data_IF_635052961264
#
_entry.id   IF_635052961264
#
_cell.length_a   1.000
_cell.length_b   1.000
_cell.length_c   1.000
_cell.angle_alpha   90.00
_cell.angle_beta   90.00
_cell.angle_gamma   90.00
#
_symmetry.space_group_name_H-M   'P 1'
#
loop_
_entity.id
_entity.type
_entity.pdbx_description
1 polymer ?
#
# COMPACT_ATOMS: atom_id res chain seq x y z
N UNK A 1 3.90 13.92 14.14
CA UNK A 1 5.44 13.63 14.22
C UNK A 1 5.41 14.34 15.76
N UNK A 2 5.97 12.98 16.09
CA UNK A 2 6.67 13.49 17.68
C UNK A 2 7.65 14.56 17.61
N UNK A 3 7.07 15.74 18.03
CA UNK A 3 8.31 16.72 18.12
C UNK A 3 9.63 16.18 18.94
N UNK A 4 10.85 15.87 18.62
CA UNK A 4 12.07 15.81 18.63
C UNK A 4 12.63 16.75 19.03
N UNK A 5 13.01 17.47 19.96
CA UNK A 5 14.01 18.39 20.29
C UNK A 5 15.39 17.72 20.90
N UNK A 6 16.26 18.40 20.59
CA UNK A 6 17.56 18.21 20.77
C UNK A 6 18.45 19.90 21.39
N UNK A 7 19.09 19.64 22.74
CA UNK A 7 19.90 20.83 23.28
C UNK A 7 20.96 20.40 23.27
N UNK A 8 21.97 21.03 22.70
CA UNK A 8 23.57 20.86 22.64
C UNK A 8 23.83 21.52 24.41
N UNK A 9 24.59 20.66 24.88
CA UNK A 9 25.19 21.04 26.33
C UNK A 9 26.45 21.30 25.89
N UNK A 10 27.52 22.16 26.02
CA UNK A 10 28.88 22.67 26.01
C UNK A 10 29.47 21.98 24.08
N UNK A 11 28.38 21.69 23.69
CA UNK A 11 28.91 20.90 22.63
C UNK A 11 29.74 19.23 22.86
N UNK A 12 29.32 19.37 24.01
CA UNK A 12 29.99 17.64 24.28
C UNK A 12 28.63 16.61 24.70
N UNK A 13 27.87 17.03 25.15
CA UNK A 13 26.46 16.23 25.68
C UNK A 13 25.09 16.86 25.36
N UNK A 14 24.65 16.12 24.33
CA UNK A 14 22.82 15.81 24.30
C UNK A 14 22.26 15.84 25.03
N UNK A 15 21.58 16.40 25.33
CA UNK A 15 20.24 16.69 26.14
C UNK A 15 18.81 16.34 24.87
N UNK A 16 18.05 15.35 25.35
CA UNK A 16 16.87 14.61 24.55
C UNK A 16 15.42 15.49 24.90
N UNK A 17 14.40 15.59 24.47
CA UNK A 17 13.36 15.72 25.14
C UNK A 17 12.46 15.14 23.62
N UNK A 18 11.11 14.02 24.39
CA UNK A 18 10.18 13.42 23.13
C UNK A 18 8.89 13.22 23.90
N UNK A 19 8.14 12.84 22.56
CA UNK A 19 6.62 13.11 23.87
C UNK A 19 6.15 13.98 24.20
N UNK A 20 6.40 15.83 23.83
CA UNK A 20 5.98 17.10 24.80
C UNK A 20 6.20 16.80 26.02
N UNK A 21 7.36 16.38 26.44
CA UNK A 21 8.99 16.64 27.51
C UNK A 21 8.42 16.01 28.09
N UNK A 22 7.59 14.48 28.05
CA UNK A 22 7.43 14.06 29.27
C UNK A 22 8.62 13.00 28.87
N UNK A 23 9.68 12.59 28.50
CA UNK A 23 10.59 11.91 28.29
C UNK A 23 12.00 13.12 27.75
N UNK A 24 12.78 12.73 28.54
CA UNK A 24 13.98 13.65 28.93
C UNK A 24 15.29 13.10 29.26
N UNK A 25 16.28 13.21 28.75
CA UNK A 25 17.24 13.25 29.96
C UNK A 25 18.88 13.28 28.59
N UNK A 26 20.04 12.33 29.03
CA UNK A 26 21.11 12.26 28.36
C UNK A 26 20.89 10.84 27.84
N UNK A 27 21.63 10.59 27.18
CA UNK A 27 22.19 10.08 26.30
C UNK A 27 23.27 8.66 27.28
N UNK A 28 23.23 7.83 27.80
CA UNK A 28 24.28 6.66 28.12
C UNK A 28 24.78 5.66 27.13
N UNK A 29 25.86 5.53 26.79
CA UNK A 29 26.51 4.75 25.99
C UNK A 29 26.27 3.19 26.66
N UNK A 30 25.40 2.31 25.49
CA UNK A 30 25.57 1.06 25.65
C UNK A 30 27.17 0.18 26.07
N UNK A 31 26.88 -0.57 26.98
CA UNK A 31 27.93 -1.38 27.44
C UNK A 31 29.49 -0.76 28.15
N UNK A 32 29.12 0.70 28.83
CA UNK A 32 29.88 1.70 29.55
C UNK A 32 29.32 2.31 30.49
N UNK A 33 29.71 2.24 31.54
CA UNK A 33 29.62 3.70 32.64
C UNK A 33 29.93 4.86 32.16
N UNK A 34 30.72 5.02 31.08
CA UNK A 34 31.22 6.12 30.71
C UNK A 34 30.40 7.58 29.76
N UNK A 35 30.59 8.58 30.30
CA UNK A 35 29.68 9.54 30.01
C UNK A 35 30.46 9.72 28.09
N UNK A 36 29.39 10.52 27.46
CA UNK A 36 29.66 10.34 25.34
C UNK A 36 30.90 11.46 25.43
N UNK A 37 31.58 12.36 26.46
CA UNK A 37 32.82 12.91 26.15
C UNK A 37 33.98 12.34 26.55
N UNK A 38 33.91 10.85 27.78
CA UNK A 38 34.53 9.78 28.15
C UNK A 38 34.93 9.19 26.96
N UNK A 39 34.15 8.77 26.41
CA UNK A 39 33.92 7.93 25.50
C UNK A 39 34.26 8.70 23.86
N UNK A 40 34.60 9.52 23.72
CA UNK A 40 35.01 10.35 22.65
C UNK A 40 36.46 10.87 23.03
N UNK A 41 36.60 10.69 23.61
CA UNK A 41 38.31 11.32 24.24
C UNK A 41 38.00 12.63 24.25
N UNK A 42 37.26 13.42 25.00
CA UNK A 42 36.92 14.99 25.19
C UNK A 42 37.01 15.12 24.05
N UNK A 43 36.54 14.79 22.62
CA UNK A 43 35.82 15.14 21.63
C UNK A 43 34.68 16.01 21.65
N UNK A 44 34.75 17.32 21.03
CA UNK A 44 32.93 17.94 20.73
C UNK A 44 32.22 17.39 19.64
N UNK A 45 31.04 17.40 19.51
CA UNK A 45 29.70 16.67 18.61
C UNK A 45 30.59 18.07 17.29
N UNK A 46 30.41 17.73 15.98
CA UNK A 46 30.79 17.94 14.79
C UNK A 46 29.56 17.75 14.24
N UNK A 47 28.60 17.17 13.90
CA UNK A 47 27.46 16.73 14.19
C UNK A 47 26.58 15.87 14.16
N UNK A 48 24.75 15.85 13.81
CA UNK A 48 24.22 15.12 14.33
C UNK A 48 23.26 15.06 12.56
N UNK A 49 22.86 13.75 12.90
CA UNK A 49 21.62 13.83 11.41
C UNK A 49 20.53 12.92 11.73
N UNK A 50 19.32 13.19 11.64
CA UNK A 50 18.09 12.55 12.49
C UNK A 50 17.48 12.44 10.95
N UNK A 51 17.29 10.95 10.54
CA UNK A 51 16.47 10.40 9.42
C UNK A 51 14.78 10.74 10.05
N UNK A 52 14.11 10.22 8.77
CA UNK A 52 12.56 10.54 8.71
C UNK A 52 12.15 8.83 9.37
N UNK A 53 13.02 7.61 9.87
CA UNK A 53 12.88 6.82 10.20
C UNK A 53 13.52 7.09 11.67
N UNK A 54 13.68 7.76 12.48
CA UNK A 54 14.10 8.12 14.02
C UNK A 54 15.32 7.62 14.25
N UNK A 55 16.15 7.01 13.22
CA UNK A 55 17.72 7.04 13.66
C UNK A 55 18.60 8.30 13.78
N UNK A 56 19.47 8.18 14.62
CA UNK A 56 20.32 9.55 14.73
C UNK A 56 21.37 9.14 14.95
N UNK A 57 22.34 9.54 13.89
CA UNK A 57 23.92 9.42 13.84
C UNK A 57 24.38 10.96 14.27
N UNK A 58 25.30 10.43 15.32
CA UNK A 58 26.51 11.94 16.05
C UNK A 58 27.28 11.42 15.62
N UNK A 59 28.53 12.44 14.75
CA UNK A 59 29.76 12.48 14.57
C UNK A 59 30.38 13.49 15.68
N UNK A 60 31.49 12.86 16.02
CA UNK A 60 32.44 13.77 16.89
C UNK A 60 33.22 14.23 15.95
N UNK A 61 33.95 15.78 16.31
CA UNK A 61 35.28 16.37 15.57
C UNK A 61 36.07 15.40 15.22
N UNK A 62 36.79 14.04 16.24
CA UNK A 62 37.82 13.28 16.28
C UNK A 62 37.51 12.08 14.97
N UNK A 63 35.61 11.88 14.55
CA UNK A 63 35.79 11.23 13.63
C UNK A 63 35.46 10.34 14.19
N UNK A 64 35.01 9.99 15.43
CA UNK A 64 34.20 9.06 16.46
C UNK A 64 32.63 9.06 16.03
N UNK A 65 31.71 7.92 15.70
CA UNK A 65 30.43 7.82 15.58
C UNK A 65 29.84 6.71 16.75
N UNK A 66 28.66 8.06 17.37
CA UNK A 66 27.40 7.34 18.14
C UNK A 66 26.22 7.14 17.13
N UNK A 67 25.39 6.04 17.27
CA UNK A 67 24.01 5.85 16.78
C UNK A 67 23.43 5.48 17.78
N UNK A 68 21.48 5.98 17.70
CA UNK A 68 20.92 6.04 18.36
C UNK A 68 19.64 5.76 17.74
N UNK A 69 18.73 5.20 18.21
CA UNK A 69 16.74 5.59 17.33
C UNK A 69 16.36 6.49 18.53
N UNK A 70 15.39 7.09 18.05
CA UNK A 70 14.67 7.78 19.00
C UNK A 70 13.76 7.16 20.12
N UNK A 71 13.92 6.42 20.36
CA UNK A 71 13.04 5.66 21.38
C UNK A 71 13.99 5.23 22.54
N UNK A 72 15.51 4.61 22.07
CA UNK A 72 16.28 4.34 22.51
C UNK A 72 17.09 5.21 23.76
N UNK A 73 17.11 4.92 24.69
CA UNK A 73 18.05 5.85 25.62
C UNK A 73 19.32 5.51 25.97
N UNK A 74 19.66 4.83 25.12
CA UNK A 74 21.41 4.34 25.22
C UNK A 74 22.18 4.51 23.38
N UNK A 75 22.95 4.90 23.91
CA UNK A 75 23.89 5.17 22.23
C UNK A 75 24.51 4.01 22.31
N UNK A 76 24.94 3.95 20.62
CA UNK A 76 25.96 2.57 20.89
C UNK A 76 26.88 3.49 19.87
N UNK A 77 28.50 3.38 20.36
CA UNK A 77 29.48 3.37 20.03
C UNK A 77 29.63 2.63 18.12
N UNK A 78 29.76 3.28 16.83
CA UNK A 78 29.82 2.49 16.15
C UNK A 78 31.88 2.42 15.84
N UNK A 79 32.45 1.29 14.77
CA UNK A 79 33.56 1.14 14.55
C UNK A 79 33.99 2.29 14.23
N UNK A 80 35.33 2.16 13.95
CA UNK A 80 36.37 3.62 14.01
C UNK A 80 36.45 3.54 11.90
N UNK A 81 35.47 3.90 11.44
CA UNK A 81 35.23 3.84 10.03
C UNK A 81 36.81 4.59 9.12
N UNK A 82 37.11 6.14 9.85
CA UNK A 82 38.14 7.05 8.88
C UNK A 82 39.09 7.39 10.09
N UNK A 83 40.52 7.76 9.82
CA UNK A 83 41.31 7.75 10.44
C UNK A 83 41.48 9.54 10.84
N UNK A 84 41.26 9.82 12.89
CA UNK A 84 40.64 10.95 13.46
C UNK A 84 41.39 12.04 12.39
N UNK A 85 42.31 12.58 11.41
CA UNK A 85 42.73 13.27 11.21
C UNK A 85 42.15 13.72 9.80
N UNK A 86 41.48 12.93 8.49
CA UNK A 86 40.63 13.38 8.19
C UNK A 86 39.61 14.12 7.92
N UNK A 87 39.59 15.46 6.97
CA UNK A 87 37.98 16.12 7.04
C UNK A 87 36.84 15.59 6.27
N UNK A 88 35.85 15.43 7.25
CA UNK A 88 34.42 14.30 6.42
C UNK A 88 33.25 15.09 7.50
N UNK A 89 32.28 14.82 6.30
CA UNK A 89 30.91 15.50 6.85
C UNK A 89 30.21 14.35 6.20
N UNK A 90 29.17 13.96 7.08
CA UNK A 90 27.91 13.06 6.46
C UNK A 90 26.45 14.00 6.48
N UNK A 91 26.33 13.46 5.03
CA UNK A 91 24.91 13.12 4.29
C UNK A 91 23.75 12.45 4.53
N UNK A 92 22.70 12.95 4.22
CA UNK A 92 21.61 11.58 4.22
C UNK A 92 20.82 12.29 3.12
N UNK A 93 20.67 11.24 2.48
CA UNK A 93 19.40 11.24 1.03
C UNK A 93 18.25 11.39 1.35
N UNK A 94 17.09 11.48 0.76
CA UNK A 94 15.62 11.55 1.38
C UNK A 94 15.12 10.14 1.47
N UNK A 95 16.15 8.91 1.07
CA UNK A 95 15.68 7.83 1.29
C UNK A 95 16.57 7.29 2.15
N UNK A 96 16.96 8.27 3.03
CA UNK A 96 17.85 7.69 4.41
C UNK A 96 18.88 6.95 4.48
N UNK A 97 19.73 6.95 3.03
CA UNK A 97 20.91 6.42 3.15
C UNK A 97 21.73 7.32 3.23
N UNK A 98 22.72 7.29 3.87
CA UNK A 98 23.99 7.64 4.92
C UNK A 98 24.95 7.51 3.96
N UNK A 99 25.53 8.90 3.64
CA UNK A 99 26.97 8.90 2.69
C UNK A 99 27.78 9.59 3.49
N UNK A 100 29.25 9.50 3.20
CA UNK A 100 30.12 9.77 3.90
C UNK A 100 31.14 11.17 2.45
N UNK A 101 31.18 12.44 3.18
CA UNK A 101 31.86 13.44 2.32
C UNK A 101 33.46 13.51 2.47
N UNK A 102 34.17 13.42 1.55
CA UNK A 102 35.80 13.50 2.61
C UNK A 102 36.03 14.77 1.77
N UNK A 103 36.89 15.59 2.44
CA UNK A 103 37.63 16.64 1.80
C UNK A 103 38.76 16.79 2.11
N UNK A 104 39.54 16.53 0.63
CA UNK A 104 41.11 16.33 0.72
C UNK A 104 41.21 17.90 -0.17
N UNK A 105 41.38 19.29 0.68
CA UNK A 105 42.09 20.13 0.23
C UNK A 105 40.83 20.67 -1.02
N UNK A 106 40.79 20.95 -2.07
CA UNK A 106 39.93 21.54 -2.89
C UNK A 106 39.00 20.23 -3.34
N UNK A 107 39.58 18.89 -3.09
CA UNK A 107 38.70 17.78 -3.88
C UNK A 107 37.81 17.26 -2.81
N UNK A 108 36.27 16.77 -3.06
CA UNK A 108 35.36 16.17 -1.96
C UNK A 108 34.69 14.86 -2.88
N UNK A 109 35.46 13.61 -2.11
CA UNK A 109 34.90 12.56 -2.81
C UNK A 109 34.07 12.21 -1.71
N UNK A 110 32.72 11.46 -2.54
CA UNK A 110 31.85 10.81 -2.20
C UNK A 110 31.98 9.13 -1.94
N UNK A 111 31.53 8.62 -0.55
CA UNK A 111 31.57 6.97 -0.23
C UNK A 111 30.25 7.32 0.94
N UNK A 112 29.62 5.45 0.15
CA UNK A 112 28.30 4.92 0.84
C UNK A 112 28.86 4.58 2.05
N UNK A 113 28.22 5.07 3.53
CA UNK A 113 28.57 4.83 4.76
C UNK A 113 27.12 3.58 5.13
N UNK A 114 27.45 1.99 4.95
CA UNK A 114 26.55 1.11 5.12
C UNK A 114 25.89 1.01 6.50
N UNK A 115 25.06 1.84 7.39
CA UNK A 115 25.05 2.10 8.48
C UNK A 115 24.46 0.97 9.51
N UNK A 116 23.57 0.28 8.28
CA UNK A 116 23.10 -1.09 9.35
C UNK A 116 23.78 -2.27 9.23
N UNK A 117 24.95 -2.03 8.65
CA UNK A 117 25.63 -3.03 8.80
C UNK A 117 26.95 -3.06 10.38
N UNK A 118 27.40 -1.52 10.20
CA UNK A 118 27.87 -1.36 11.29
C UNK A 118 27.03 -1.04 12.48
N UNK A 119 25.96 -0.95 12.86
CA UNK A 119 24.62 -0.84 13.65
C UNK A 119 24.70 -2.53 13.96
N UNK A 120 24.57 -3.38 13.68
CA UNK A 120 24.70 -4.59 13.37
C UNK A 120 26.18 -5.33 14.01
N UNK A 121 26.94 -4.85 13.26
CA UNK A 121 28.58 -5.31 14.11
C UNK A 121 28.87 -4.98 15.44
N UNK A 122 28.24 -3.57 15.90
CA UNK A 122 28.34 -2.94 17.32
C UNK A 122 27.70 -3.54 18.22
N UNK A 123 26.61 -4.19 17.96
CA UNK A 123 25.40 -4.77 18.73
C UNK A 123 25.52 -6.43 18.99
N UNK A 124 25.81 -7.11 17.72
CA UNK A 124 26.08 -8.30 17.82
C UNK A 124 27.82 -8.77 18.20
N UNK A 125 27.94 -9.19 19.78
CA UNK A 125 28.87 -9.36 20.44
C UNK A 125 29.27 -10.87 20.01
N UNK A 126 29.50 -11.37 18.84
CA UNK A 126 29.63 -13.08 18.91
C UNK A 126 31.66 -12.40 18.85
N UNK A 127 31.99 -13.41 19.55
CA UNK A 127 33.45 -14.04 19.85
C UNK A 127 33.80 -14.43 18.49
N UNK A 128 33.50 -14.01 17.30
CA UNK A 128 33.72 -14.26 16.16
C UNK A 128 34.64 -13.23 15.38
N UNK A 129 36.27 -14.61 15.45
CA UNK A 129 36.79 -13.62 15.09
C UNK A 129 36.96 -13.54 13.40
N UNK A 130 37.35 -12.40 12.47
CA UNK A 130 36.86 -11.86 11.00
C UNK A 130 37.60 -13.03 10.87
N UNK A 131 37.38 -13.96 10.36
CA UNK A 131 37.61 -15.59 9.64
C UNK A 131 37.71 -14.43 8.06
N UNK A 132 37.03 -14.03 7.50
CA UNK A 132 36.89 -13.54 6.20
C UNK A 132 38.52 -12.20 6.24
N UNK A 133 39.32 -12.71 5.25
CA UNK A 133 40.75 -12.16 5.37
C UNK A 133 40.25 -11.10 3.91
N UNK A 134 39.90 -11.47 3.05
CA UNK A 134 39.96 -10.54 1.89
C UNK A 134 38.37 -10.54 1.00
N UNK A 135 37.26 -10.29 0.27
CA UNK A 135 36.59 -10.75 -0.51
C UNK A 135 36.50 -9.23 -1.99
N UNK A 136 36.70 -10.00 -2.69
CA UNK A 136 36.26 -9.19 -4.23
C UNK A 136 35.43 -9.26 -4.72
N UNK A 137 34.83 -8.79 -5.57
CA UNK A 137 33.91 -8.80 -6.96
C UNK A 137 33.94 -7.78 -7.30
N UNK A 138 32.90 -8.06 -8.96
CA UNK A 138 32.98 -6.97 -10.19
C UNK A 138 31.55 -6.93 -9.86
N UNK A 139 30.77 -6.66 -9.10
CA UNK A 139 29.47 -6.07 -9.17
C UNK A 139 29.91 -4.70 -8.55
N UNK A 140 29.19 -3.68 -9.73
CA UNK A 140 29.18 -1.88 -9.55
C UNK A 140 27.88 -1.15 -8.51
N UNK A 141 26.84 -2.36 -9.06
CA UNK A 141 25.84 -2.51 -8.33
C UNK A 141 24.83 -3.36 -7.59
N UNK A 142 24.09 -2.87 -6.37
CA UNK A 142 23.29 -3.87 -5.95
C UNK A 142 22.53 -4.64 -6.08
N UNK A 143 22.00 -4.29 -7.26
CA UNK A 143 20.58 -4.79 -8.16
C UNK A 143 21.03 -4.51 -9.53
N UNK A 144 21.23 -5.16 -10.44
CA UNK A 144 21.05 -5.74 -11.72
C UNK A 144 20.05 -6.07 -12.45
N UNK A 145 19.48 -5.27 -13.64
CA UNK A 145 17.75 -5.19 -14.14
C UNK A 145 18.91 -5.93 -16.03
N UNK A 146 17.38 -7.30 -15.81
CA UNK A 146 18.38 -7.73 -17.21
C UNK A 146 17.22 -7.61 -18.30
N UNK A 147 17.22 -7.49 -19.12
CA UNK A 147 16.20 -7.48 -20.44
C UNK A 147 16.29 -9.05 -20.83
N UNK A 148 15.75 -8.95 -21.80
CA UNK A 148 15.58 -10.35 -22.52
C UNK A 148 16.94 -10.16 -23.66
N UNK A 149 17.33 -11.60 -23.08
CA UNK A 149 18.71 -11.82 -24.24
C UNK A 149 20.10 -11.67 -23.55
N UNK A 150 19.91 -10.50 -22.57
CA UNK A 150 20.56 -10.22 -21.97
C UNK A 150 22.02 -11.21 -21.06
N UNK A 151 23.67 -11.03 -20.77
CA UNK A 151 24.17 -11.78 -19.94
C UNK A 151 25.15 -11.08 -19.60
N UNK A 152 25.04 -11.34 -17.99
CA UNK A 152 25.85 -11.39 -17.14
C UNK A 152 26.83 -12.36 -16.58
N UNK A 153 28.01 -11.89 -16.20
CA UNK A 153 29.00 -12.67 -15.17
C UNK A 153 29.65 -11.85 -14.31
N UNK A 154 29.23 -12.79 -12.86
CA UNK A 154 29.92 -12.09 -11.74
C UNK A 154 30.92 -12.87 -11.40
N UNK A 155 31.87 -12.19 -10.80
CA UNK A 155 32.91 -13.11 -10.72
C UNK A 155 33.12 -12.51 -9.24
N UNK A 156 33.71 -13.57 -8.14
CA UNK A 156 33.80 -13.05 -6.95
C UNK A 156 34.94 -14.05 -6.07
N UNK A 157 36.06 -13.52 -5.31
CA UNK A 157 37.11 -14.09 -4.75
C UNK A 157 36.62 -13.93 -2.83
N UNK A 158 36.37 -14.94 -2.28
CA UNK A 158 36.57 -14.78 -1.03
C UNK A 158 37.82 -15.89 -0.74
N UNK A 159 38.69 -15.27 0.32
CA UNK A 159 39.64 -16.05 0.87
C UNK A 159 39.44 -15.89 2.76
N UNK A 160 39.34 -16.66 3.44
CA UNK A 160 39.49 -17.09 4.65
C UNK A 160 39.67 -17.94 5.18
N UNK A 161 39.92 -17.66 6.50
CA UNK A 161 40.61 -18.96 7.46
C UNK A 161 40.29 -20.53 7.56
N UNK A 162 40.68 -21.21 7.15
CA UNK A 162 40.73 -22.71 7.65
C UNK A 162 39.73 -22.75 9.16
N UNK A 163 38.89 -23.66 8.46
CA UNK A 163 38.15 -24.42 9.65
C UNK A 163 36.89 -23.41 9.73
N UNK A 164 36.48 -22.72 9.04
CA UNK A 164 35.57 -21.70 8.74
C UNK A 164 34.71 -21.95 7.41
N UNK A 165 33.02 -22.00 7.53
CA UNK A 165 32.48 -22.02 6.49
C UNK A 165 31.82 -21.00 5.93
N UNK A 166 32.44 -20.69 4.77
CA UNK A 166 31.45 -19.48 4.40
C UNK A 166 31.27 -19.22 2.87
N UNK A 167 29.59 -19.10 2.62
CA UNK A 167 29.09 -19.38 1.22
C UNK A 167 28.55 -18.05 0.99
N UNK A 168 28.82 -17.57 -0.43
CA UNK A 168 28.49 -16.85 -1.23
C UNK A 168 27.50 -17.09 -1.54
N UNK A 169 26.06 -16.25 -2.10
CA UNK A 169 24.71 -16.08 -2.47
C UNK A 169 24.62 -15.13 -3.25
N UNK A 170 24.09 -15.41 -4.28
CA UNK A 170 23.27 -14.19 -5.20
C UNK A 170 21.82 -14.44 -5.45
N UNK A 171 21.18 -14.03 -4.83
CA UNK A 171 19.68 -13.53 -5.35
C UNK A 171 19.03 -13.16 -6.50
N UNK A 172 18.12 -14.19 -6.31
CA UNK A 172 17.50 -13.94 -8.18
C UNK A 172 16.28 -14.12 -7.85
N UNK A 173 15.46 -12.89 -8.76
CA UNK A 173 14.11 -12.88 -8.70
C UNK A 173 13.96 -13.36 -9.74
N UNK A 174 12.84 -14.02 -10.11
CA UNK A 174 12.14 -14.80 -10.77
C UNK A 174 13.11 -15.83 -12.07
N UNK A 175 14.06 -16.34 -10.89
CA UNK A 175 14.95 -17.63 -11.70
C UNK A 175 14.17 -18.24 -12.48
N UNK A 176 13.21 -18.64 -12.84
CA UNK A 176 12.33 -19.21 -13.78
C UNK A 176 12.69 -18.76 -15.02
N UNK A 177 12.93 -17.82 -15.37
CA UNK A 177 13.63 -16.70 -16.22
C UNK A 177 14.97 -16.82 -16.78
N UNK A 178 16.02 -17.33 -15.96
CA UNK A 178 17.23 -17.39 -16.14
C UNK A 178 17.67 -18.39 -16.12
N UNK A 179 18.85 -18.31 -17.23
CA UNK A 179 19.55 -19.55 -17.34
C UNK A 179 20.78 -19.54 -16.58
N UNK A 180 21.07 -19.87 -15.40
CA UNK A 180 22.30 -19.88 -14.15
C UNK A 180 23.30 -21.04 -14.80
N UNK A 181 24.35 -20.71 -14.57
CA UNK A 181 25.64 -21.64 -14.82
C UNK A 181 26.86 -20.82 -13.73
N UNK A 182 26.82 -21.91 -12.68
CA UNK A 182 27.83 -21.71 -11.20
C UNK A 182 28.90 -22.44 -11.37
N UNK A 183 29.86 -21.61 -11.47
CA UNK A 183 31.60 -22.53 -10.78
C UNK A 183 32.28 -21.76 -10.00
N UNK A 184 32.59 -22.68 -9.19
CA UNK A 184 33.27 -22.24 -8.27
C UNK A 184 34.87 -23.40 -8.20
N UNK A 185 36.12 -22.72 -7.85
CA UNK A 185 37.19 -23.16 -7.91
C UNK A 185 37.54 -22.60 -5.66
N UNK A 186 38.37 -23.85 -5.66
CA UNK A 186 38.64 -23.92 -4.09
C UNK A 186 40.21 -24.40 -3.61
N UNK A 187 40.69 -23.19 -3.32
CA UNK A 187 42.11 -23.56 -2.87
C UNK A 187 42.89 -23.61 -1.71
N UNK A 188 43.30 -24.23 -0.91
CA UNK A 188 44.04 -24.03 0.56
C UNK A 188 45.26 -23.86 0.64
N UNK A 189 45.85 -23.20 1.01
CA UNK A 189 47.21 -23.00 0.96
C UNK A 189 47.52 -22.21 2.68
N UNK A 190 48.69 -22.72 3.37
CA UNK A 190 49.05 -22.55 4.92
C UNK A 190 48.11 -22.59 6.02
N UNK A 191 46.99 -22.75 6.06
CA UNK A 191 45.76 -22.29 7.09
C UNK A 191 44.76 -21.27 6.22
N UNK A 192 44.88 -20.86 4.70
CA UNK A 192 44.11 -20.00 4.47
C UNK A 192 43.64 -20.65 2.96
N UNK A 193 42.14 -20.32 3.21
CA UNK A 193 41.35 -21.10 2.08
C UNK A 193 40.63 -19.49 0.99
N UNK A 194 41.12 -20.16 -0.18
CA UNK A 194 40.48 -19.28 -1.21
C UNK A 194 39.54 -20.01 -2.12
N UNK A 195 38.28 -19.00 -2.33
CA UNK A 195 36.89 -19.61 -3.20
C UNK A 195 36.78 -18.58 -4.18
N UNK A 196 36.95 -19.30 -5.64
CA UNK A 196 36.59 -18.16 -6.53
C UNK A 196 35.64 -18.77 -7.29
N UNK A 197 34.53 -17.77 -6.81
CA UNK A 197 32.97 -18.28 -7.58
C UNK A 197 33.13 -17.51 -9.26
N UNK A 198 32.46 -18.12 -10.32
CA UNK A 198 31.77 -17.34 -11.47
C UNK A 198 30.46 -17.62 -11.21
N UNK A 199 29.50 -17.05 -11.60
CA UNK A 199 28.45 -16.55 -11.50
C UNK A 199 27.41 -16.16 -13.18
N UNK A 200 27.38 -17.42 -14.10
CA UNK A 200 26.70 -16.50 -15.09
C UNK A 200 25.49 -17.05 -15.55
N UNK A 201 24.67 -15.31 -15.90
CA UNK A 201 23.23 -15.37 -16.03
C UNK A 201 22.84 -15.11 -16.90
N UNK A 202 22.17 -15.90 -17.72
CA UNK A 202 21.28 -15.34 -18.71
C UNK A 202 19.81 -15.12 -19.00
N UNK A 203 19.06 -14.11 -19.28
CA UNK A 203 18.05 -14.00 -19.63
C UNK A 203 17.69 -14.81 -20.41
N UNK A 204 16.37 -15.53 -20.58
CA UNK A 204 15.88 -16.13 -22.07
C UNK A 204 14.58 -16.79 -22.03
N UNK A 205 14.04 -16.38 -23.22
CA UNK A 205 12.34 -17.22 -23.80
C UNK A 205 12.21 -18.12 -23.89
N UNK A 206 11.34 -18.86 -22.81
CA UNK A 206 11.04 -20.32 -22.69
C UNK A 206 9.96 -20.43 -24.13
N UNK A 207 10.51 -20.36 -24.94
CA UNK A 207 9.38 -21.12 -26.26
C UNK A 207 8.84 -22.77 -26.49
N UNK A 208 9.38 -23.07 -25.23
CA UNK A 208 9.52 -24.58 -25.44
C UNK A 208 9.76 -25.19 -24.19
N UNK A 209 8.67 -25.72 -23.24
CA UNK A 209 8.59 -27.20 -22.32
C UNK A 209 7.71 -26.64 -21.81
N UNK A 210 6.60 -27.49 -21.62
CA UNK A 210 4.84 -27.55 -21.41
C UNK A 210 4.47 -27.90 -19.93
N UNK A 211 5.59 -27.23 -18.92
CA UNK A 211 4.98 -27.31 -17.23
C UNK A 211 5.68 -25.64 -16.91
N UNK A 212 4.66 -24.79 -16.68
CA UNK A 212 4.53 -23.92 -16.25
C UNK A 212 4.12 -22.81 -16.84
N UNK A 213 3.11 -21.87 -15.92
CA UNK A 213 1.41 -21.16 -15.80
C UNK A 213 1.85 -20.30 -17.21
N UNK A 214 0.73 -20.30 -17.92
CA UNK A 214 0.38 -19.54 -19.42
C UNK A 214 0.11 -18.30 -18.89
N UNK A 215 1.94 -17.02 -19.12
CA UNK A 215 1.86 -15.57 -18.92
C UNK A 215 1.18 -15.55 -20.21
N UNK A 216 -0.17 -14.37 -19.23
CA UNK A 216 -0.65 -13.13 -19.89
C UNK A 216 -0.53 -12.17 -19.84
N UNK A 217 0.17 -11.56 -21.42
CA UNK A 217 0.68 -10.15 -21.39
C UNK A 217 -0.83 -9.53 -21.46
N UNK A 218 -1.32 -8.60 -20.12
CA UNK A 218 -2.60 -7.79 -19.60
C UNK A 218 -2.08 -6.33 -19.92
N UNK A 219 -2.57 -5.89 -21.14
CA UNK A 219 -2.48 -4.32 -21.18
C UNK A 219 -3.36 -4.16 -20.65
N UNK A 220 -2.65 -2.49 -19.87
CA UNK A 220 -3.45 -1.42 -18.58
C UNK A 220 -3.76 -0.34 -20.17
N UNK A 221 -5.06 -0.23 -19.84
CA UNK A 221 -6.06 0.72 -20.70
C UNK A 221 -5.62 2.17 -20.15
N UNK A 222 -4.87 2.98 -20.17
CA UNK A 222 -4.85 4.13 -19.21
C UNK A 222 -5.91 5.51 -19.64
N UNK A 223 -6.45 5.53 -20.43
CA UNK A 223 -7.13 6.04 -21.48
C UNK A 223 -8.94 5.94 -20.34
N UNK A 224 -9.00 4.50 -20.21
CA UNK A 224 -10.28 3.76 -19.71
C UNK A 224 -10.01 4.04 -17.90
N UNK A 225 -8.99 3.63 -17.57
CA UNK A 225 -8.85 3.34 -15.98
C UNK A 225 -7.67 4.21 -15.26
N UNK A 226 -7.31 5.20 -16.05
CA UNK A 226 -6.65 6.41 -15.19
C UNK A 226 -5.18 6.36 -14.49
N UNK A 227 -5.17 6.74 -13.81
CA UNK A 227 -3.79 6.42 -12.80
C UNK A 227 -3.81 5.26 -11.75
N UNK A 228 -2.71 4.62 -11.69
CA UNK A 228 -2.61 3.45 -10.79
C UNK A 228 -2.58 3.97 -9.12
N UNK A 229 -3.20 3.30 -8.34
CA UNK A 229 -2.76 3.59 -6.71
C UNK A 229 -1.95 2.62 -6.37
N UNK A 230 -0.54 3.06 -5.65
CA UNK A 230 0.54 2.55 -5.24
C UNK A 230 -0.36 1.38 -3.85
N UNK A 231 -0.10 0.42 -3.96
CA UNK A 231 -0.59 -0.16 -2.43
C UNK A 231 0.86 -1.22 -2.29
N UNK A 232 0.91 -1.45 -1.19
CA UNK A 232 2.26 -2.04 -0.56
C UNK A 232 1.77 -3.48 -0.34
N UNK A 233 2.64 -4.45 -0.76
CA UNK A 233 2.15 -5.62 0.26
C UNK A 233 2.29 -5.88 1.33
N UNK A 234 1.00 -6.97 1.71
CA UNK A 234 1.04 -7.13 3.59
C UNK A 234 -0.22 -5.76 3.83
N UNK A 235 -0.58 -4.62 3.29
CA UNK A 235 -1.21 -3.89 3.53
C UNK A 235 -2.49 -4.38 3.05
N UNK A 236 -3.26 -4.04 4.05
CA UNK A 236 -4.87 -4.36 3.89
C UNK A 236 -5.19 -3.30 3.19
N UNK A 237 -6.32 -3.36 2.13
CA UNK A 237 -6.94 -2.58 1.72
C UNK A 237 -8.29 -2.96 1.33
N UNK A 238 -9.27 -1.65 2.57
CA UNK A 238 -10.69 -1.44 2.36
C UNK A 238 -11.08 -0.87 1.21
N UNK A 239 -11.64 -1.62 0.02
CA UNK A 239 -12.07 -0.69 -1.14
C UNK A 239 -13.26 0.52 -0.35
N UNK A 240 -13.58 1.16 -0.42
CA UNK A 240 -14.53 2.33 -0.50
C UNK A 240 -14.80 2.98 -1.59
N UNK A 241 -16.03 2.25 -1.72
CA UNK A 241 -17.22 2.54 -2.99
C UNK A 241 -18.02 3.80 -2.70
N UNK A 242 -18.04 4.59 -3.53
CA UNK A 242 -19.47 5.72 -3.69
C UNK A 242 -19.73 5.85 -4.80
N UNK A 243 -20.96 6.32 -5.14
CA UNK A 243 -22.10 6.60 -5.98
C UNK A 243 -21.84 7.83 -6.27
N UNK A 244 -22.18 8.03 -7.82
CA UNK A 244 -22.08 9.57 -7.99
C UNK A 244 -23.02 9.42 -9.07
N UNK A 245 -23.57 10.43 -9.80
CA UNK A 245 -23.94 10.66 -10.58
C UNK A 245 -24.09 11.79 -11.66
N UNK A 246 -23.09 11.21 -12.47
CA UNK A 246 -22.31 12.41 -13.23
C UNK A 246 -21.58 12.67 -12.48
N UNK A 247 -20.75 13.71 -12.27
CA UNK A 247 -19.76 14.54 -11.20
C UNK A 247 -20.43 14.38 -10.17
N UNK A 248 -21.50 14.61 -9.76
CA UNK A 248 -22.41 14.73 -8.26
C UNK A 248 -22.07 13.59 -7.34
N UNK A 249 -21.45 13.81 -6.55
CA UNK A 249 -21.43 12.50 -5.29
C UNK A 249 -23.07 12.58 -4.86
N UNK A 250 -23.62 11.35 -4.83
CA UNK A 250 -25.05 11.31 -4.36
C UNK A 250 -24.78 10.43 -2.75
N UNK A 251 -24.14 9.46 -2.69
CA UNK A 251 -23.59 8.69 -1.31
C UNK A 251 -22.81 7.00 -1.38
N UNK A 252 -22.18 7.13 -0.12
CA UNK A 252 -21.46 5.80 -0.03
C UNK A 252 -22.25 4.90 -0.32
N UNK A 253 -21.72 3.33 -0.69
CA UNK A 253 -22.45 2.02 -0.77
C UNK A 253 -21.90 1.66 0.63
N UNK A 254 -22.94 1.16 0.78
CA UNK A 254 -22.81 0.85 2.66
C UNK A 254 -23.07 -0.64 2.53
N UNK A 255 -23.81 -1.07 1.36
CA UNK A 255 -24.09 -2.57 0.90
C UNK A 255 -22.87 -3.67 0.79
N UNK A 256 -23.44 -5.07 0.63
CA UNK A 256 -22.40 -6.14 0.66
C UNK A 256 -22.19 -5.66 -1.36
N UNK A 257 -21.24 -6.11 -1.47
CA UNK A 257 -20.04 -5.83 -2.26
C UNK A 257 -19.23 -6.89 -2.82
N UNK A 258 -18.91 -7.12 -4.29
CA UNK A 258 -17.85 -8.75 -4.57
C UNK A 258 -16.91 -7.60 -5.43
N UNK A 259 -15.46 -8.47 -5.26
CA UNK A 259 -14.74 -7.40 -6.52
C UNK A 259 -13.85 -9.10 -7.03
N UNK A 260 -13.89 -8.68 -8.10
CA UNK A 260 -13.16 -9.65 -9.26
C UNK A 260 -12.20 -9.07 -9.66
N UNK A 261 -11.07 -10.20 -10.54
CA UNK A 261 -9.96 -9.47 -11.03
C UNK A 261 -10.10 -9.78 -12.08
N UNK A 262 -10.42 -8.88 -12.94
CA UNK A 262 -10.32 -8.74 -14.77
C UNK A 262 -9.87 -10.08 -15.37
N UNK A 263 -8.24 -9.69 -15.09
CA UNK A 263 -7.19 -10.48 -15.89
C UNK A 263 -7.14 -11.99 -15.15
N UNK A 264 -8.06 -12.39 -14.31
CA UNK A 264 -7.91 -13.71 -14.06
C UNK A 264 -6.56 -14.11 -12.64
N UNK A 265 -6.09 -12.87 -12.22
CA UNK A 265 -4.92 -12.79 -10.81
C UNK A 265 -5.66 -13.45 -9.95
N UNK A 266 -4.76 -14.37 -9.47
CA UNK A 266 -5.88 -15.26 -8.02
C UNK A 266 -4.36 -15.25 -6.51
N UNK A 267 -3.31 -13.93 -6.80
CA UNK A 267 -2.55 -14.10 -6.32
C UNK A 267 -2.70 -13.07 -4.28
N UNK A 268 -4.34 -12.52 -4.54
CA UNK A 268 -4.75 -11.90 -3.58
C UNK A 268 -5.92 -12.87 -2.66
N UNK A 269 -5.80 -12.43 -1.07
CA UNK A 269 -6.31 -12.74 -0.79
C UNK A 269 -7.41 -11.87 -0.17
N UNK A 270 -8.30 -12.77 1.30
CA UNK A 270 -9.18 -11.69 2.22
C UNK A 270 -8.53 -11.87 3.37
N UNK A 271 -8.96 -10.55 4.49
CA UNK A 271 -7.94 -11.28 6.30
C UNK A 271 -9.45 -11.79 6.66
N UNK A 272 -10.28 -11.52 6.47
CA UNK A 272 -11.29 -12.12 7.51
C UNK A 272 -11.58 -13.14 6.98
N UNK A 273 -12.26 -14.88 7.72
CA UNK A 273 -13.25 -15.99 7.24
C UNK A 273 -14.53 -15.50 7.41
N UNK A 274 -15.14 -16.96 6.92
CA UNK A 274 -16.79 -16.48 7.39
C UNK A 274 -17.40 -16.73 8.42
N UNK A 275 -17.18 -17.48 9.39
CA UNK A 275 -16.76 -17.33 10.90
C UNK A 275 -17.06 -16.33 11.80
N UNK A 276 -16.08 -15.50 11.19
CA UNK A 276 -15.15 -14.38 11.99
C UNK A 276 -16.41 -13.11 11.62
N UNK A 277 -16.87 -13.18 10.02
CA UNK A 277 -17.54 -12.08 9.53
C UNK A 277 -18.88 -12.21 9.80
N UNK A 278 -19.12 -13.56 11.01
CA UNK A 278 -20.38 -14.05 11.37
C UNK A 278 -21.47 -15.08 10.87
N UNK A 279 -20.69 -15.48 9.17
CA UNK A 279 -21.90 -16.35 9.40
C UNK A 279 -22.19 -17.77 9.27
N UNK A 280 -23.37 -18.10 9.12
CA UNK A 280 -24.01 -19.17 9.96
C UNK A 280 -23.80 -20.87 9.11
N UNK A 281 -23.23 -20.60 7.88
CA UNK A 281 -23.41 -21.88 6.82
C UNK A 281 -22.35 -21.07 5.72
N UNK A 282 -21.68 -21.71 5.22
CA UNK A 282 -20.39 -21.66 3.82
C UNK A 282 -21.55 -20.72 3.11
N UNK A 283 -21.23 -19.44 2.59
CA UNK A 283 -20.71 -18.17 1.90
C UNK A 283 -20.56 -18.49 0.08
N UNK A 284 -21.65 -17.76 -0.66
CA UNK A 284 -20.89 -18.17 -1.73
C UNK A 284 -19.61 -17.96 -2.12
N UNK A 285 -18.84 -17.38 -3.12
CA UNK A 285 -17.65 -17.32 -3.78
C UNK A 285 -17.72 -17.38 -4.98
N UNK A 286 -16.09 -16.38 -5.36
CA UNK A 286 -16.52 -16.14 -7.05
C UNK A 286 -16.17 -17.49 -7.57
N UNK A 287 -15.09 -18.60 -6.99
CA UNK A 287 -15.09 -19.66 -7.73
C UNK A 287 -16.16 -20.37 -8.10
N UNK A 288 -17.61 -20.70 -6.79
CA UNK A 288 -18.39 -21.47 -6.78
C UNK A 288 -19.42 -20.75 -8.12
N UNK A 289 -19.62 -19.19 -8.08
CA UNK A 289 -20.49 -18.87 -8.94
C UNK A 289 -19.92 -19.35 -10.17
N UNK A 290 -18.48 -19.25 -10.46
CA UNK A 290 -18.26 -19.30 -11.77
C UNK A 290 -18.66 -20.47 -12.41
N UNK A 291 -18.14 -21.69 -11.68
CA UNK A 291 -18.87 -23.14 -12.14
C UNK A 291 -20.01 -23.61 -12.29
N UNK A 292 -20.70 -22.41 -11.61
CA UNK A 292 -22.58 -22.85 -11.13
C UNK A 292 -23.18 -22.16 -12.94
N UNK A 293 -22.29 -20.82 -13.26
CA UNK A 293 -22.90 -20.32 -14.82
C UNK A 293 -22.19 -20.61 -15.88
N UNK A 294 -23.05 -21.39 -16.85
CA UNK A 294 -22.24 -22.08 -18.12
C UNK A 294 -23.38 -20.80 -19.02
N UNK A 295 -22.34 -20.55 -19.87
CA UNK A 295 -22.61 -19.95 -20.97
C UNK A 295 -23.18 -17.96 -20.29
N UNK A 296 -22.96 -17.23 -19.14
CA UNK A 296 -23.29 -16.30 -18.79
C UNK A 296 -22.21 -15.50 -19.22
N UNK A 297 -22.34 -13.80 -19.39
CA UNK A 297 -21.45 -12.97 -19.56
C UNK A 297 -20.71 -12.63 -18.04
N UNK A 298 -19.26 -12.18 -18.17
CA UNK A 298 -18.46 -12.02 -16.53
C UNK A 298 -19.84 -11.40 -15.89
N UNK A 299 -20.02 -10.45 -16.11
CA UNK A 299 -21.06 -9.65 -15.13
C UNK A 299 -22.48 -10.57 -14.61
N UNK A 300 -23.07 -10.94 -15.25
CA UNK A 300 -24.04 -11.52 -14.96
C UNK A 300 -24.06 -12.84 -14.02
N UNK A 301 -22.92 -13.18 -13.67
CA UNK A 301 -22.71 -14.66 -12.96
C UNK A 301 -23.19 -14.34 -11.34
N UNK A 302 -22.53 -13.27 -11.12
CA UNK A 302 -23.20 -13.09 -9.39
C UNK A 302 -23.84 -11.83 -9.44
N UNK A 303 -24.39 -11.15 -8.68
CA UNK A 303 -25.13 -10.10 -8.58
C UNK A 303 -26.49 -10.34 -7.55
N UNK A 304 -27.35 -9.07 -7.65
CA UNK A 304 -28.27 -9.25 -6.71
C UNK A 304 -29.43 -10.58 -6.86
N UNK A 305 -29.62 -10.93 -8.54
CA UNK A 305 -30.75 -11.69 -8.46
C UNK A 305 -29.70 -13.21 -8.43
N UNK A 306 -29.38 -13.65 -7.74
CA UNK A 306 -28.59 -15.00 -7.21
C UNK A 306 -27.54 -14.86 -6.28
N UNK A 307 -27.68 -13.79 -5.33
CA UNK A 307 -26.72 -13.55 -4.05
C UNK A 307 -28.04 -14.32 -3.00
N UNK A 308 -27.29 -15.15 -2.08
CA UNK A 308 -27.89 -15.70 -0.89
C UNK A 308 -26.92 -14.77 0.14
N UNK A 309 -27.60 -14.38 0.98
CA UNK A 309 -27.13 -14.38 2.70
C UNK A 309 -26.64 -15.45 3.56
N UNK A 310 -25.22 -15.38 4.32
CA UNK A 310 -24.88 -16.50 4.69
C UNK A 310 -25.62 -16.28 6.30
N UNK A 311 -26.17 -15.43 6.53
CA UNK A 311 -26.72 -14.74 8.20
C UNK A 311 -28.17 -15.69 7.98
N UNK A 312 -28.87 -16.15 7.48
CA UNK A 312 -30.09 -17.08 7.11
C UNK A 312 -29.71 -18.25 7.41
N UNK A 313 -30.40 -18.61 8.44
CA UNK A 313 -30.01 -20.01 9.09
C UNK A 313 -31.13 -21.27 8.03
N UNK A 314 -30.54 -22.31 7.67
CA UNK A 314 -31.19 -23.44 6.99
C UNK A 314 -30.61 -24.36 7.90
N UNK A 315 -32.06 -25.63 7.52
CA UNK A 315 -31.76 -26.59 8.60
C UNK A 315 -31.15 -27.57 7.92
N UNK A 316 -30.28 -27.64 6.73
CA UNK A 316 -29.09 -28.29 6.69
C UNK A 316 -27.93 -28.06 6.60
N UNK A 317 -27.84 -26.85 7.44
CA UNK A 317 -26.14 -25.89 7.23
C UNK A 317 -25.06 -27.04 8.17
N UNK A 318 -24.23 -27.12 7.27
CA UNK A 318 -23.06 -27.78 7.84
C UNK A 318 -21.94 -26.86 8.43
N UNK A 319 -21.24 -26.64 9.36
CA UNK A 319 -19.94 -25.81 9.59
C UNK A 319 -18.74 -26.00 8.97
N UNK A 320 -19.12 -26.62 7.69
CA UNK A 320 -17.72 -26.93 6.54
C UNK A 320 -17.98 -25.94 5.91
N UNK A 321 -16.49 -25.62 5.54
CA UNK A 321 -15.77 -24.23 5.08
C UNK A 321 -16.25 -22.92 5.79
N UNK A 322 -16.99 -22.62 6.88
CA UNK A 322 -17.02 -21.24 7.32
C UNK A 322 -15.61 -20.76 7.63
N UNK A 323 -14.28 -21.53 7.85
CA UNK A 323 -13.04 -21.25 8.26
C UNK A 323 -12.12 -20.73 6.89
N UNK A 324 -12.76 -20.73 5.65
CA UNK A 324 -12.30 -20.53 4.28
C UNK A 324 -12.66 -18.93 4.57
N UNK A 325 -11.74 -17.76 3.52
CA UNK A 325 -11.90 -16.38 3.75
C UNK A 325 -13.26 -16.42 2.68
N UNK A 326 -13.66 -15.22 3.47
CA UNK A 326 -14.96 -14.47 3.39
C UNK A 326 -14.47 -13.31 1.66
N UNK A 327 -15.15 -13.36 0.71
CA UNK A 327 -14.79 -13.07 -0.68
C UNK A 327 -16.07 -11.51 -0.47
N UNK A 328 -17.11 -11.36 0.23
CA UNK A 328 -17.70 -10.10 0.34
C UNK A 328 -17.25 -9.41 1.21
N UNK A 329 -17.08 -8.16 0.54
CA UNK A 329 -16.56 -6.86 1.28
C UNK A 329 -18.00 -5.93 1.86
N UNK A 330 -17.98 -5.05 2.90
CA UNK A 330 -18.74 -4.02 3.24
C UNK A 330 -18.09 -3.09 3.66
N UNK A 331 -18.14 -1.98 3.71
CA UNK A 331 -17.44 -0.96 4.49
C UNK A 331 -17.65 -1.07 6.31
N UNK A 332 -18.50 -1.97 6.58
CA UNK A 332 -18.75 -1.85 8.25
C UNK A 332 -18.06 -2.97 8.25
N UNK A 333 -17.37 -4.22 7.88
CA UNK A 333 -17.10 -5.38 8.05
C UNK A 333 -14.82 -4.93 8.31
N UNK A 334 -14.67 -5.63 8.84
CA UNK A 334 -13.30 -5.45 9.07
C UNK A 334 -12.54 -6.34 7.77
N UNK A 335 -13.38 -7.04 7.13
CA UNK A 335 -12.69 -8.17 5.81
C UNK A 335 -12.22 -7.04 4.71
N UNK A 336 -11.18 -6.95 4.55
CA UNK A 336 -9.73 -6.34 3.53
C UNK A 336 -9.10 -7.16 2.45
N UNK A 337 -9.22 -6.49 1.32
CA UNK A 337 -8.22 -7.39 0.61
C UNK A 337 -7.04 -7.13 0.78
N UNK A 338 -5.88 -8.19 0.99
CA UNK A 338 -4.43 -8.00 1.00
C UNK A 338 -3.65 -9.04 -0.30
N UNK A 339 -2.87 -8.32 -0.54
CA UNK A 339 -1.56 -9.26 -0.98
C UNK A 339 -0.39 -9.87 -0.58
N UNK A 340 -0.14 -11.63 -0.70
CA UNK A 340 0.63 -12.15 0.40
C UNK A 340 1.95 -12.23 -0.31
N UNK A 341 2.27 -11.65 -2.22
CA UNK A 341 2.92 -11.86 -2.28
C UNK A 341 4.19 -10.39 -2.43
N UNK A 342 5.48 -10.38 -2.48
CA UNK A 342 6.15 -9.34 -2.75
C UNK A 342 6.20 -9.14 -3.97
N UNK A 343 5.33 -9.77 -5.32
CA UNK A 343 5.45 -9.71 -6.46
C UNK A 343 4.60 -8.36 -6.75
N UNK A 344 5.40 -7.19 -7.44
CA UNK A 344 4.87 -5.94 -8.18
C UNK A 344 4.10 -6.31 -9.23
N UNK A 345 2.53 -5.86 -9.13
CA UNK A 345 1.52 -6.50 -10.62
C UNK A 345 0.76 -5.56 -10.51
N UNK A 346 0.00 -5.56 -11.41
CA UNK A 346 -1.17 -4.21 -11.62
C UNK A 346 -2.28 -5.24 -11.37
N UNK A 347 -3.12 -4.78 -10.36
CA UNK A 347 -4.55 -5.37 -10.65
C UNK A 347 -6.02 -4.44 -11.17
N UNK A 348 -6.43 -5.27 -12.13
CA UNK A 348 -7.98 -4.47 -12.62
C UNK A 348 -9.01 -5.15 -11.93
N UNK A 349 -9.77 -4.66 -10.88
CA UNK A 349 -10.76 -5.33 -10.06
C UNK A 349 -12.40 -4.38 -10.87
N UNK A 350 -13.09 -5.30 -11.07
CA UNK A 350 -14.74 -5.02 -11.29
C UNK A 350 -15.10 -5.33 -10.02
N UNK A 351 -15.98 -4.36 -9.49
CA UNK A 351 -16.77 -3.92 -8.36
C UNK A 351 -18.03 -4.65 -8.97
N UNK A 352 -18.99 -5.01 -7.91
CA UNK A 352 -20.15 -5.62 -8.39
C UNK A 352 -21.43 -5.35 -6.79
N UNK A 353 -22.28 -4.47 -6.54
CA UNK A 353 -23.05 -4.35 -5.40
C UNK A 353 -23.72 -5.75 -5.52
N UNK A 354 -24.27 -6.85 -4.19
CA UNK A 354 -25.35 -7.26 -4.53
C UNK A 354 -26.19 -7.62 -3.68
N UNK A 355 -26.30 -6.27 -2.94
CA UNK A 355 -28.06 -6.14 -2.31
C UNK A 355 -28.77 -5.61 -3.33
N UNK A 356 -30.10 -6.44 -3.15
CA UNK A 356 -31.19 -6.51 -4.20
C UNK A 356 -32.08 -5.17 -3.90
N UNK A 357 -32.08 -4.60 -3.12
CA UNK A 357 -32.83 -3.28 -2.29
C UNK A 357 -31.61 -2.04 -3.53
N UNK A 358 -30.81 -2.32 -3.48
CA UNK A 358 -29.90 -1.08 -3.85
C UNK A 358 -29.95 -0.60 -5.50
N UNK A 359 -31.09 -1.86 -6.19
CA UNK A 359 -31.37 -1.38 -7.55
C UNK A 359 -32.90 -0.57 -7.07
N UNK A 360 -33.57 -1.25 -5.73
CA UNK A 360 -34.75 -0.33 -5.44
C UNK A 360 -34.61 1.24 -5.30
N UNK A 361 -33.70 1.40 -4.20
CA UNK A 361 -34.01 3.06 -4.08
C UNK A 361 -33.64 4.10 -5.07
N UNK A 362 -32.58 3.43 -6.49
CA UNK A 362 -31.96 4.46 -7.47
C UNK A 362 -33.29 4.57 -8.35
N UNK A 363 -33.82 3.70 -8.57
CA UNK A 363 -35.52 4.07 -9.26
C UNK A 363 -36.37 4.65 -8.81
N UNK A 364 -36.14 4.36 -7.35
CA UNK A 364 -37.68 5.25 -6.49
C UNK A 364 -36.77 6.31 -7.01
N UNK A 365 -35.72 6.98 -6.70
CA UNK A 365 -35.43 8.43 -7.00
C UNK A 365 -35.37 9.16 -7.87
N UNK A 366 -35.12 8.36 -8.99
CA UNK A 366 -35.50 8.87 -10.52
C UNK A 366 -37.06 9.18 -10.73
N UNK A 367 -37.91 8.71 -10.15
CA UNK A 367 -39.35 8.55 -9.59
C UNK A 367 -39.89 9.61 -9.52
N UNK A 368 -39.33 9.74 -8.33
CA UNK A 368 -39.92 10.84 -7.40
C UNK A 368 -40.22 12.04 -7.96
N UNK A 369 -38.91 12.35 -8.88
CA UNK A 369 -38.87 14.04 -9.43
C UNK A 369 -39.85 13.87 -10.53
N UNK A 370 -39.94 12.82 -11.19
CA UNK A 370 -41.44 12.56 -12.29
C UNK A 370 -42.91 12.44 -11.72
N UNK A 371 -42.61 11.80 -10.98
CA UNK A 371 -44.34 11.88 -9.62
C UNK A 371 -44.97 13.39 -9.47
N UNK A 372 -43.89 13.77 -9.26
CA UNK A 372 -44.02 15.16 -8.43
C UNK A 372 -44.63 16.12 -9.01
N UNK A 373 -43.46 15.98 -10.71
CA UNK A 373 -44.07 17.17 -12.13
C UNK A 373 -45.18 16.37 -12.46
N UNK A 374 -45.63 15.49 -12.47
CA UNK A 374 -47.13 15.18 -12.98
C UNK A 374 -47.96 15.18 -12.05
N UNK A 375 -48.12 15.22 -10.95
CA UNK A 375 -49.00 15.21 -9.89
C UNK A 375 -49.22 17.28 -9.71
N UNK A 376 -47.86 17.71 -10.18
CA UNK A 376 -48.19 19.36 -10.27
C UNK A 376 -48.45 20.21 -11.31
N UNK A 377 -48.45 19.38 -12.73
CA UNK A 377 -49.68 19.20 -13.63
C UNK A 377 -51.06 18.97 -13.51
N UNK A 378 -51.46 18.37 -13.35
CA UNK A 378 -52.80 17.32 -12.84
C UNK A 378 -53.28 18.86 -12.05
N UNK A 379 -52.93 18.97 -10.72
CA UNK A 379 -53.59 20.22 -10.32
C UNK A 379 -53.50 21.36 -11.03
N UNK A 380 -52.62 21.97 -11.81
CA UNK A 380 -52.67 23.20 -12.83
C UNK A 380 -53.47 22.75 -13.52
N UNK A 381 -54.15 22.05 -14.46
CA UNK A 381 -55.08 21.29 -14.96
C UNK A 381 -56.82 21.44 -14.34
N UNK A 382 -56.43 20.81 -13.21
CA UNK A 382 -57.53 21.14 -12.70
C UNK A 382 -57.89 22.46 -12.20
N UNK A 383 -57.09 23.28 -11.77
CA UNK A 383 -57.14 24.61 -11.34
C UNK A 383 -58.00 25.52 -12.58
N UNK A 384 -57.04 25.31 -13.39
CA UNK A 384 -57.39 25.94 -15.34
C UNK A 384 -58.69 25.71 -15.25
N UNK A 385 -59.17 24.15 -15.50
CA UNK A 385 -60.86 23.93 -15.28
C UNK A 385 -61.45 24.47 -14.50
N UNK A 386 -61.03 24.72 -12.94
CA UNK A 386 -62.12 25.42 -12.11
C UNK A 386 -62.22 27.44 -12.86
N UNK A 387 -61.28 27.78 -12.59
CA UNK A 387 -61.03 28.91 -13.54
C UNK A 387 -62.12 29.50 -14.28
N UNK A 388 -62.18 28.03 -15.71
CA UNK A 388 -62.80 28.37 -16.97
C UNK A 388 -64.34 27.99 -16.33
N UNK A 389 -64.45 27.21 -15.74
CA UNK A 389 -66.34 27.17 -15.09
C UNK A 389 -66.53 28.23 -14.54
N UNK A 390 -65.66 28.97 -13.83
CA UNK A 390 -65.86 29.98 -12.91
C UNK A 390 -66.32 31.36 -13.79
N UNK A 391 -65.46 31.71 -14.91
CA UNK A 391 -65.51 32.46 -16.00
C UNK A 391 -67.15 32.40 -16.96
N UNK A 392 -67.07 30.77 -17.17
CA UNK A 392 -67.92 30.64 -18.25
C UNK A 392 -69.58 30.63 -16.76
N UNK A 393 -69.67 30.21 -15.81
CA UNK A 393 -70.54 30.94 -14.44
C UNK A 393 -70.80 32.31 -14.42
N UNK A 394 -69.72 32.96 -14.34
CA UNK A 394 -69.80 34.25 -14.69
C UNK A 394 -70.92 34.94 -15.24
N UNK A 395 -70.08 34.64 -16.54
CA UNK A 395 -70.52 35.18 -17.99
C UNK A 395 -72.21 34.81 -17.95
N UNK A 396 -72.37 33.81 -17.64
CA UNK A 396 -73.97 32.89 -17.43
C UNK A 396 -75.19 34.15 -16.66
N UNK A 397 -74.42 34.09 -15.41
CA UNK A 397 -75.01 34.74 -14.46
C UNK A 397 -75.18 36.39 -14.77
N UNK A 398 -73.78 37.12 -15.42
CA UNK A 398 -73.83 38.37 -16.12
C UNK A 398 -75.59 38.32 -17.12
N UNK A 399 -75.44 37.40 -17.92
CA UNK A 399 -76.21 37.37 -18.67
C UNK A 399 -77.90 36.96 -18.13
N UNK A 400 -77.96 36.51 -17.53
CA UNK A 400 -79.26 36.34 -16.14
C UNK A 400 -79.94 37.55 -15.68
N UNK A 401 -78.46 38.15 -14.90
CA UNK A 401 -78.84 39.45 -14.42
C UNK A 401 -79.41 40.60 -15.37
N UNK A 402 -78.71 40.18 -16.64
CA UNK A 402 -79.30 41.36 -17.34
C UNK A 402 -80.51 41.24 -17.96
N UNK A 403 -80.99 39.85 -18.44
CA UNK A 403 -82.50 39.86 -19.06
C UNK A 403 -83.62 39.79 -17.75
N UNK A 404 -82.99 39.60 -16.27
CA UNK A 404 -84.14 39.93 -15.13
C UNK A 404 -83.91 41.79 -14.70
N UNK A 405 -83.32 42.42 -15.45
CA UNK A 405 -83.17 43.62 -15.14
C UNK A 405 -83.79 44.38 -16.52
N UNK A 406 -83.85 43.36 -17.70
CA UNK A 406 -84.92 44.25 -19.33
C UNK A 406 -86.15 43.19 -18.80
N UNK A 407 -86.25 42.79 -18.24
CA UNK A 407 -87.97 41.82 -17.46
C UNK A 407 -88.83 43.11 -16.97
N UNK A 408 -87.86 43.12 -15.61
CA UNK A 408 -87.95 44.57 -14.94
C UNK A 408 -88.44 46.06 -15.56
N UNK A 409 -87.87 46.24 -16.21
CA UNK A 409 -88.08 47.41 -17.13
C UNK A 409 -89.17 47.35 -17.66
N UNK A 410 -89.37 46.02 -18.65
CA UNK A 410 -90.64 45.91 -19.79
C UNK A 410 -92.19 46.20 -18.68
N UNK A 411 -92.13 46.00 -17.67
CA UNK A 411 -92.99 45.91 -16.20
C UNK A 411 -92.99 46.91 -15.62
N UNK A 412 -92.58 48.36 -16.25
CA UNK A 412 -92.72 49.62 -15.61
C UNK A 412 -92.72 50.59 -16.81
N UNK A 413 -93.63 50.03 -18.15
CA UNK A 413 -94.15 50.89 -18.86
C UNK A 413 -95.49 50.83 -19.00
N UNK A 414 -96.15 49.43 -18.49
CA UNK A 414 -97.92 49.60 -18.78
C UNK A 414 -98.36 50.79 -17.18
#
# INVERSE_FOLDING_TARGET
LPVFTFSLRKELNIYYTYKNNTTNGFFQVSGSNLSLPEMSNGSTIHQIILDYLGNILIKMKNNIFFYTKSELRELIQLPVWINGMKKMVLYLNPSASVYILLIDGSSIYRQTYPLEIEIFSSTFRAEISCSIIAFQHNMDFNVYYLDMGDELTFWSQIVFEENVDVSTYLEFYRPDLLLLKESSKYEIARGICTKNEVSFVKSFFLSNLSFFPQYFIAYYDWDKYGCLMELHYERYFQPVISMYDGNKYVRRVETNFILWEMKGRTDYGYTSSMKEEGCLYKAQSWPMMLNESKNSTLDEIWGPQNYRSCFVFHQNSTDEGLYEQYQILNMTSTNSIVWATSHSGIYVFRVRILDPNYRLFSFLMSDLSTVMLYSFLILCIFWAFLILSYFRYTKIFQELSYTDSQTSLDLQED
#
